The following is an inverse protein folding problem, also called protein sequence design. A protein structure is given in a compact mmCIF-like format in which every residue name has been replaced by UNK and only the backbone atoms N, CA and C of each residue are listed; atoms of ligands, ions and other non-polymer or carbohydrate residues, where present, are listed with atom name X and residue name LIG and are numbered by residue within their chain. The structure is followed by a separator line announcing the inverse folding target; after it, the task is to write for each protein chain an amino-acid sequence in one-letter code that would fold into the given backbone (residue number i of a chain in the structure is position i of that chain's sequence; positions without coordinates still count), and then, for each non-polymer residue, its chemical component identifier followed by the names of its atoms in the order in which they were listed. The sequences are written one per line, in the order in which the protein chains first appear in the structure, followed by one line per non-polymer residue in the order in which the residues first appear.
data_IF_290461878413
#
_entry.id   IF_290461878413
#
_cell.length_a   1.000
_cell.length_b   1.000
_cell.length_c   1.000
_cell.angle_alpha   90.00
_cell.angle_beta   90.00
_cell.angle_gamma   90.00
#
_symmetry.space_group_name_H-M   'P 1'
#
loop_
_entity.id
_entity.type
_entity.pdbx_description
1 polymer ?
#
# COMPACT_ATOMS: atom_id res chain seq x y z
N UNK A 1 9.24 -12.69 -6.69
CA UNK A 1 9.82 -11.35 -6.41
C UNK A 1 10.21 -11.08 -4.79
N UNK A 2 9.58 -11.62 -3.80
CA UNK A 2 9.27 -11.84 -2.38
C UNK A 2 9.67 -12.80 -1.39
N UNK A 3 10.60 -14.23 -2.45
CA UNK A 3 10.86 -15.01 -1.56
C UNK A 3 11.39 -14.83 -0.78
N UNK A 4 12.48 -13.78 -0.45
CA UNK A 4 13.65 -13.60 0.65
C UNK A 4 12.86 -12.95 1.84
N UNK A 5 11.65 -12.33 1.77
CA UNK A 5 10.82 -11.96 2.78
C UNK A 5 10.25 -12.79 3.70
N UNK A 6 10.36 -14.61 3.14
CA UNK A 6 9.53 -15.59 3.66
C UNK A 6 10.83 -16.48 4.29
N UNK A 7 12.24 -16.39 3.89
CA UNK A 7 13.22 -17.07 3.88
C UNK A 7 13.93 -16.29 5.54
N UNK A 8 13.70 -14.76 5.83
CA UNK A 8 13.52 -14.21 6.78
C UNK A 8 12.82 -13.74 8.06
N UNK A 9 13.54 -14.86 9.07
CA UNK A 9 12.05 -15.06 10.13
C UNK A 9 11.69 -13.61 10.47
N UNK A 10 12.47 -12.86 10.83
CA UNK A 10 11.76 -11.33 11.20
C UNK A 10 10.86 -11.11 10.32
N UNK A 11 11.26 -10.96 9.07
CA UNK A 11 10.06 -10.34 7.62
C UNK A 11 8.99 -11.44 7.39
N UNK A 12 9.06 -12.36 7.97
CA UNK A 12 7.88 -13.44 8.11
C UNK A 12 7.38 -13.49 8.81
N UNK A 13 7.70 -13.12 10.55
CA UNK A 13 6.97 -12.89 11.33
C UNK A 13 6.13 -11.34 11.29
N UNK A 14 7.08 -10.57 10.80
CA UNK A 14 5.94 -9.33 10.50
C UNK A 14 4.81 -9.07 9.27
N UNK A 15 5.06 -10.31 8.93
CA UNK A 15 3.92 -10.71 7.55
C UNK A 15 3.07 -11.68 7.54
N UNK A 16 3.03 -12.29 9.23
CA UNK A 16 2.17 -13.35 9.27
C UNK A 16 0.85 -13.46 9.74
N UNK A 17 0.35 -12.07 9.77
CA UNK A 17 -1.15 -11.56 9.98
C UNK A 17 -1.76 -11.58 8.66
N UNK A 18 -0.97 -11.43 7.55
CA UNK A 18 -2.01 -10.93 6.06
C UNK A 18 -2.39 -12.10 5.88
N UNK A 19 -3.78 -11.83 4.81
CA UNK A 19 -4.55 -12.68 4.31
C UNK A 19 -4.17 -12.72 2.72
N UNK A 20 -3.77 -13.43 2.03
CA UNK A 20 -4.03 -13.65 0.48
C UNK A 20 -5.32 -13.09 0.23
N UNK A 21 -5.16 -11.82 -0.97
CA UNK A 21 -6.32 -10.88 -1.50
C UNK A 21 -6.81 -12.18 -2.75
N UNK A 22 -7.95 -12.52 -3.01
CA UNK A 22 -9.14 -12.92 -3.70
C UNK A 22 -8.76 -12.89 -5.10
N UNK A 23 -8.31 -14.12 -6.22
CA UNK A 23 -7.98 -14.11 -7.27
C UNK A 23 -9.19 -12.80 -8.04
N UNK A 24 -10.56 -13.11 -7.94
CA UNK A 24 -11.49 -11.94 -8.40
C UNK A 24 -11.39 -10.94 -8.15
N UNK A 25 -11.05 -10.27 -6.71
CA UNK A 25 -10.57 -9.16 -6.65
C UNK A 25 -9.53 -8.73 -7.46
N UNK A 26 -8.44 -9.35 -7.18
CA UNK A 26 -7.16 -9.07 -8.14
C UNK A 26 -7.06 -9.00 -9.54
N UNK A 27 -8.36 -9.87 -10.36
CA UNK A 27 -8.67 -9.58 -11.41
C UNK A 27 -9.24 -7.95 -11.74
N UNK A 28 -10.80 -7.41 -10.63
CA UNK A 28 -11.46 -6.51 -10.76
C UNK A 28 -9.82 -5.25 -11.03
N UNK A 29 -9.37 -5.04 -9.59
CA UNK A 29 -8.37 -3.99 -9.47
C UNK A 29 -7.42 -4.38 -10.56
N UNK A 30 -7.46 -5.01 -11.54
CA UNK A 30 -6.53 -4.86 -13.11
C UNK A 30 -6.99 -4.50 -13.80
N UNK A 31 -8.83 -4.56 -14.16
CA UNK A 31 -9.58 -3.99 -15.29
C UNK A 31 -9.64 -2.68 -14.71
N UNK A 32 -9.52 -2.21 -13.42
CA UNK A 32 -10.15 -1.21 -12.80
C UNK A 32 -8.43 -0.17 -13.09
N UNK A 33 -7.60 -0.66 -13.53
CA UNK A 33 -6.31 0.44 -13.19
C UNK A 33 -5.28 -0.96 -14.03
N UNK A 34 -5.34 -0.65 -15.81
CA UNK A 34 -4.42 -1.31 -16.56
C UNK A 34 -3.00 -1.19 -15.90
N UNK A 35 -2.55 0.02 -15.69
CA UNK A 35 -1.20 0.29 -15.04
C UNK A 35 -1.01 0.11 -13.96
N UNK A 36 -1.80 -0.50 -12.92
CA UNK A 36 -1.24 -1.09 -11.64
C UNK A 36 -0.11 -2.06 -11.48
N UNK A 37 1.10 -1.43 -10.65
CA UNK A 37 2.06 -1.80 -10.66
C UNK A 37 1.96 -3.73 -10.44
N UNK A 38 2.85 -4.38 -11.20
CA UNK A 38 2.98 -5.90 -10.96
C UNK A 38 3.66 -6.17 -9.49
N UNK A 39 4.51 -5.55 -8.97
CA UNK A 39 5.17 -6.04 -7.69
C UNK A 39 3.77 -6.01 -6.69
N UNK A 40 3.17 -4.28 -6.70
CA UNK A 40 1.48 -4.59 -5.91
C UNK A 40 0.53 -5.39 -5.89
N UNK A 41 0.20 -6.26 -7.26
CA UNK A 41 -0.56 -7.45 -7.20
C UNK A 41 0.05 -8.41 -7.17
N UNK A 42 1.24 -8.63 -7.05
CA UNK A 42 2.00 -9.97 -6.99
C UNK A 42 2.23 -9.77 -5.81
N UNK A 43 2.50 -9.27 -4.63
CA UNK A 43 2.41 -8.96 -3.46
C UNK A 43 0.86 -9.20 -2.55
N UNK A 44 -0.18 -8.81 -3.03
CA UNK A 44 -1.66 -9.20 -2.64
C UNK A 44 -1.64 -10.46 -3.35
N UNK A 45 -1.44 -11.21 -4.32
CA UNK A 45 -1.64 -12.40 -4.32
C UNK A 45 -1.03 -13.54 -3.19
N UNK A 46 0.37 -13.13 -3.18
CA UNK A 46 0.99 -14.08 -2.39
C UNK A 46 1.44 -13.69 -0.88
N UNK A 47 1.26 -12.46 -0.53
CA UNK A 47 1.19 -12.38 0.95
C UNK A 47 -0.65 -11.86 1.46
N UNK A 48 -0.94 -10.84 0.75
CA UNK A 48 -2.35 -10.24 0.59
C UNK A 48 -2.26 -9.29 1.38
N UNK A 49 -3.45 -8.99 2.39
CA UNK A 49 -3.87 -7.71 2.92
C UNK A 49 -3.90 -7.96 4.91
N UNK A 50 -4.04 -6.78 5.32
CA UNK A 50 -4.38 -7.01 6.56
C UNK A 50 -3.04 -6.07 7.14
N UNK A 51 -2.84 -6.36 8.74
CA UNK A 51 -1.61 -5.85 9.07
C UNK A 51 -0.45 -6.45 9.18
N UNK A 52 0.56 -5.24 8.54
CA UNK A 52 1.92 -5.59 9.10
C UNK A 52 2.52 -5.09 9.98
N UNK A 53 3.66 -6.22 11.08
CA UNK A 53 3.95 -5.91 11.85
C UNK A 53 3.84 -6.68 13.04
N UNK A 54 5.22 -7.46 13.52
CA UNK A 54 5.00 -8.37 14.58
C UNK A 54 4.37 -8.66 15.54
N UNK A 55 4.57 -8.23 16.75
CA UNK A 55 3.93 -7.81 17.82
C UNK A 55 2.35 -6.86 17.74
N UNK A 56 2.73 -5.69 17.52
CA UNK A 56 2.21 -4.53 17.56
C UNK A 56 2.24 -4.15 15.37
N UNK A 57 1.06 -3.52 15.27
CA UNK A 57 0.94 -3.40 14.05
C UNK A 57 1.38 -2.19 13.64
N UNK A 58 2.44 -1.97 12.47
CA UNK A 58 3.08 -1.02 12.37
C UNK A 58 2.49 -0.20 10.99
N UNK A 59 1.51 -0.78 10.35
CA UNK A 59 0.99 -0.41 8.85
C UNK A 59 0.00 -1.23 8.69
N UNK A 60 -1.85 -1.00 8.17
CA UNK A 60 -2.50 -1.78 7.42
C UNK A 60 -2.58 -1.88 6.13
N UNK A 61 -2.51 -2.89 5.52
CA UNK A 61 -2.45 -2.88 4.31
C UNK A 61 -3.80 -3.39 3.77
N UNK A 62 -4.26 -2.77 2.39
CA UNK A 62 -5.61 -2.64 2.32
C UNK A 62 -5.92 -4.02 1.04
N UNK A 63 -6.84 -4.13 1.04
CA UNK A 63 -6.94 -5.30 0.03
C UNK A 63 -7.53 -5.04 -1.13
N UNK A 64 -7.24 -3.84 -1.78
CA UNK A 64 -7.39 -3.19 -2.88
C UNK A 64 -7.13 -1.44 -2.86
N UNK A 65 -7.30 -0.67 -3.92
CA UNK A 65 -6.98 0.47 -3.64
C UNK A 65 -8.25 1.35 -3.15
N UNK A 66 -8.01 2.62 -2.17
CA UNK A 66 -9.18 3.70 -2.10
C UNK A 66 -8.88 4.80 -2.88
N UNK A 67 -10.18 5.78 -3.13
CA UNK A 67 -9.62 6.83 -3.06
C UNK A 67 -9.88 7.78 -1.92
N UNK A 68 -9.02 8.63 -2.39
CA UNK A 68 -8.82 10.31 -1.37
C UNK A 68 -10.22 10.02 -0.45
N UNK A 69 -11.79 10.66 -1.07
CA UNK A 69 -12.41 10.97 -0.66
C UNK A 69 -13.25 9.65 0.70
N UNK A 70 -12.76 9.07 0.25
CA UNK A 70 -12.90 7.74 0.99
C UNK A 70 -12.32 7.66 2.29
N UNK A 71 -11.67 8.72 2.64
CA UNK A 71 -11.05 9.28 4.09
C UNK A 71 -10.82 10.31 4.44
N UNK A 72 -10.60 11.49 2.98
CA UNK A 72 -10.01 12.95 3.66
C UNK A 72 -11.73 13.39 3.15
N UNK A 73 -11.67 14.62 3.95
CA UNK A 73 -13.18 15.46 3.11
C UNK A 73 -12.45 15.90 1.75
N UNK A 74 -13.78 16.32 1.48
CA UNK A 74 -13.54 17.03 -0.28
C UNK A 74 -12.52 18.02 -0.79
N UNK A 75 -12.54 19.00 0.34
CA UNK A 75 -11.43 20.11 -0.24
C UNK A 75 -10.00 19.16 -0.10
N UNK A 76 -9.44 18.84 1.09
CA UNK A 76 -8.44 17.49 1.32
C UNK A 76 -8.12 16.60 0.00
N UNK A 77 -8.91 16.09 -0.25
CA UNK A 77 -9.53 14.87 -1.45
C UNK A 77 -8.93 15.58 -3.07
N UNK A 78 -9.80 16.25 -3.07
CA UNK A 78 -9.65 17.07 -4.12
C UNK A 78 -7.61 17.66 -4.51
N UNK A 79 -7.25 17.84 -3.47
CA UNK A 79 -5.88 17.73 -3.44
C UNK A 79 -4.67 16.75 -3.87
N UNK A 80 -5.45 15.66 -3.43
CA UNK A 80 -4.95 14.17 -3.21
C UNK A 80 -5.90 13.82 -5.20
N UNK A 81 -5.82 14.83 -5.74
CA UNK A 81 -6.29 14.13 -7.04
C UNK A 81 -5.20 13.20 -8.24
N UNK A 82 -5.70 12.30 -8.53
CA UNK A 82 -4.21 11.07 -8.87
C UNK A 82 -3.52 10.83 -8.14
N UNK A 83 -3.71 10.29 -6.77
CA UNK A 83 -3.85 9.72 -5.45
C UNK A 83 -4.96 8.15 -5.39
N UNK A 84 -3.76 7.08 -5.35
CA UNK A 84 -5.15 6.18 -4.95
C UNK A 84 -3.99 5.27 -3.66
N UNK A 85 -4.86 5.17 -2.58
CA UNK A 85 -4.21 4.87 -1.17
C UNK A 85 -4.06 3.07 -1.38
N UNK A 86 -3.47 2.47 -0.82
CA UNK A 86 -3.13 0.72 -0.36
C UNK A 86 -2.60 0.26 1.13
N UNK A 87 -2.80 1.45 2.02
CA UNK A 87 -2.64 1.54 3.35
C UNK A 87 -2.39 2.78 4.40
N UNK A 88 -2.39 2.23 5.55
CA UNK A 88 -2.42 3.24 6.39
C UNK A 88 -1.48 3.15 7.87
N UNK A 89 -0.83 3.80 8.91
CA UNK A 89 -0.11 3.76 10.13
C UNK A 89 -0.94 3.53 11.22
N UNK A 90 -2.51 3.93 11.06
CA UNK A 90 -3.32 4.00 12.03
C UNK A 90 -2.90 5.25 12.70
N UNK A 91 -2.07 5.81 12.34
CA UNK A 91 -1.57 7.20 13.04
C UNK A 91 -1.88 8.37 12.58
N UNK A 92 -2.12 8.47 11.36
CA UNK A 92 -2.67 9.40 10.62
C UNK A 92 -2.09 9.59 9.10
N UNK A 93 -0.98 9.06 9.31
CA UNK A 93 -0.31 8.87 7.64
C UNK A 93 -0.75 7.85 6.90
N UNK A 94 -1.22 8.19 5.62
CA UNK A 94 -1.95 6.78 4.25
C UNK A 94 -0.33 7.18 3.49
N UNK A 95 -0.81 5.73 2.65
CA UNK A 95 0.50 5.81 1.63
C UNK A 95 -0.44 5.31 0.57
N UNK A 96 -0.24 5.46 -0.75
CA UNK A 96 -0.82 5.70 -1.69
C UNK A 96 0.42 5.46 -3.10
N UNK A 97 -0.33 5.17 -4.42
CA UNK A 97 0.37 5.41 -5.48
C UNK A 97 0.00 6.78 -6.16
N UNK A 98 0.70 7.61 -6.57
CA UNK A 98 0.54 8.32 -7.40
C UNK A 98 0.58 8.04 -8.79
N UNK A 99 -0.90 7.98 -9.64
CA UNK A 99 -1.12 7.61 -10.92
C UNK A 99 -0.47 8.23 -11.59
N UNK A 100 -0.19 9.21 -11.37
CA UNK A 100 -0.50 10.51 -12.70
C UNK A 100 1.39 10.46 -12.98
N UNK A 101 2.10 9.78 -12.01
CA UNK A 101 3.61 9.92 -12.10
C UNK A 101 4.60 8.21 -11.66
N UNK A 102 3.90 7.84 -12.94
CA UNK A 102 4.42 6.25 -12.97
C UNK A 102 4.36 5.51 -11.80
N UNK A 103 3.16 5.69 -11.10
CA UNK A 103 2.65 5.11 -9.57
C UNK A 103 4.12 4.80 -8.34
N UNK A 104 4.67 5.69 -8.83
CA UNK A 104 5.54 5.95 -7.53
C UNK A 104 4.70 6.20 -5.98
N UNK A 105 5.52 5.51 -4.82
CA UNK A 105 4.92 5.31 -3.83
C UNK A 105 5.04 6.79 -2.88
N UNK A 106 3.77 7.44 -2.48
CA UNK A 106 3.43 8.69 -1.61
C UNK A 106 3.41 8.20 -0.57
N UNK A 107 3.59 8.98 0.61
CA UNK A 107 3.09 9.08 1.85
C UNK A 107 1.95 10.76 1.93
N UNK A 108 1.26 10.79 2.91
CA UNK A 108 0.13 11.55 3.51
C UNK A 108 0.79 12.09 4.48
N UNK A 109 0.64 13.70 4.78
CA UNK A 109 1.71 13.47 6.10
C UNK A 109 0.39 14.16 6.23
N UNK A 110 -0.36 13.90 7.62
CA UNK A 110 -1.21 14.65 8.41
C UNK A 110 -1.17 15.95 9.07
N UNK A 111 0.13 16.61 8.89
CA UNK A 111 0.20 17.76 9.44
C UNK A 111 -0.22 19.25 8.11
N UNK A 112 0.22 18.35 6.91
CA UNK A 112 0.15 19.65 5.62
C UNK A 112 -0.68 18.88 4.85
N UNK A 113 -1.16 17.66 5.02
CA UNK A 113 -2.07 17.17 4.05
C UNK A 113 -1.58 16.70 2.70
N UNK A 114 -0.68 16.39 2.52
CA UNK A 114 0.19 16.53 0.70
C UNK A 114 0.98 15.42 0.89
N UNK A 115 0.86 14.96 -0.30
CA UNK A 115 1.54 13.80 -0.74
C UNK A 115 3.09 13.81 -0.85
N UNK A 116 3.92 13.34 -0.26
CA UNK A 116 5.19 13.47 -0.32
C UNK A 116 5.57 12.09 -1.67
N UNK A 117 6.77 12.46 -2.43
CA UNK A 117 7.46 10.69 -2.79
C UNK A 117 8.50 10.39 -1.88
N UNK A 118 8.06 8.55 -1.22
CA UNK A 118 8.84 8.31 -0.36
C UNK A 118 9.52 6.80 -1.39
N UNK A 119 9.15 6.39 -2.09
CA UNK A 119 9.26 5.18 -2.79
C UNK A 119 9.22 5.43 -4.07
N UNK A 120 10.02 4.40 -5.54
CA UNK A 120 9.92 4.77 -6.80
C UNK A 120 9.00 3.29 -7.00
N UNK A 121 8.79 2.13 -6.06
CA UNK A 121 8.19 1.01 -6.30
C UNK A 121 7.70 0.96 -4.76
N UNK A 122 6.23 -0.19 -5.08
CA UNK A 122 5.61 -0.75 -3.41
C UNK A 122 6.69 -1.82 -3.03
N UNK A 123 7.48 -1.99 -3.53
CA UNK A 123 8.53 -3.22 -3.30
C UNK A 123 9.82 -2.60 -2.32
N UNK A 124 10.40 -1.24 -3.03
CA UNK A 124 11.03 -0.75 -2.30
C UNK A 124 10.69 -0.08 -1.13
N UNK A 125 9.03 0.77 -0.58
CA UNK A 125 8.72 0.75 0.10
C UNK A 125 8.99 0.13 1.36
N UNK A 126 7.97 -1.36 0.90
CA UNK A 126 7.74 -2.50 1.59
C UNK A 126 8.91 -2.65 2.89
N UNK A 127 10.02 -2.79 1.70
CA UNK A 127 11.17 -3.36 2.22
C UNK A 127 12.07 -2.28 3.33
N UNK A 128 11.68 -1.11 3.01
CA UNK A 128 12.06 -0.03 4.15
C UNK A 128 11.22 -0.01 4.98
N UNK A 129 9.90 -0.19 4.93
CA UNK A 129 9.27 -0.46 6.12
C UNK A 129 9.30 -1.98 6.91
N UNK A 130 10.16 -2.78 6.73
CA UNK A 130 10.48 -4.24 7.52
C UNK A 130 12.02 -4.27 7.75
N UNK A 131 12.71 -3.21 7.71
CA UNK A 131 14.46 -3.08 7.80
C UNK A 131 14.60 -2.26 9.02
#
# INVERSE_FOLDING_TARGET
MFQDLKDSAPHSNMLNKLQPVASSMLAHLSECYPSLPEDYSAFLKEFGSGAVGAEQPLFILYDGLLAPDEIYDAQSATALDGILLFGDDMQGYCAGFDTDNAWQVVEIDPLDGQAHVVAASFQEYLRGMLD
#
